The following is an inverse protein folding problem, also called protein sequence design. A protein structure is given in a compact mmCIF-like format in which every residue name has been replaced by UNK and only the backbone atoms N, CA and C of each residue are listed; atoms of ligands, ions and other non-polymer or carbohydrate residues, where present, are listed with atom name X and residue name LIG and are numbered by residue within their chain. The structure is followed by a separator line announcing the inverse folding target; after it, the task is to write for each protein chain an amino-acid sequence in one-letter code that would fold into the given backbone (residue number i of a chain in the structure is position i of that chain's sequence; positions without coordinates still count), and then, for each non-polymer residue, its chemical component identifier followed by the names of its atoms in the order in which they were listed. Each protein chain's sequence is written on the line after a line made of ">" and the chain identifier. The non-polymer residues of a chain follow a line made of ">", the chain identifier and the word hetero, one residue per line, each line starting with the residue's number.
data_IF_094383519785
#
_entry.id   IF_094383519785
#
_cell.length_a   1.000
_cell.length_b   1.000
_cell.length_c   1.000
_cell.angle_alpha   90.00
_cell.angle_beta   90.00
_cell.angle_gamma   90.00
#
_symmetry.space_group_name_H-M   'P 1'
#
loop_
_entity.id
_entity.type
_entity.pdbx_description
1 polymer ?
#
# COMPACT_ATOMS: atom_id res chain seq x y z
N UNK A 1 -23.40 6.87 7.66
CA UNK A 1 -23.28 7.15 6.61
C UNK A 1 -23.19 6.13 5.11
N UNK A 2 -21.99 4.77 5.59
CA UNK A 2 -22.59 3.96 4.33
C UNK A 2 -24.16 3.65 3.97
N UNK A 3 -25.09 3.22 5.13
CA UNK A 3 -25.89 3.03 4.87
C UNK A 3 -26.87 4.09 4.11
N UNK A 4 -26.77 5.23 4.63
CA UNK A 4 -27.51 6.08 3.77
C UNK A 4 -27.03 6.48 2.97
N UNK A 5 -25.72 6.42 2.26
CA UNK A 5 -25.20 6.70 0.77
C UNK A 5 -25.51 5.26 -0.01
N UNK A 6 -25.80 4.06 0.10
CA UNK A 6 -25.72 2.96 -0.11
C UNK A 6 -25.89 2.92 -1.54
N UNK A 7 -26.70 3.71 -2.27
CA UNK A 7 -27.24 3.45 -3.56
C UNK A 7 -26.19 4.44 -4.26
N UNK A 8 -25.35 5.17 -3.71
CA UNK A 8 -24.72 5.96 -4.39
C UNK A 8 -22.95 5.11 -4.80
N UNK A 9 -22.90 4.45 -2.95
CA UNK A 9 -21.44 4.04 -3.06
C UNK A 9 -20.94 3.32 -3.92
N UNK A 10 -19.54 2.77 -4.35
CA UNK A 10 -18.78 2.21 -5.09
C UNK A 10 -19.38 2.63 -6.60
N UNK A 11 -20.37 3.65 -6.97
CA UNK A 11 -21.01 4.41 -8.19
C UNK A 11 -19.98 5.48 -8.39
N UNK A 12 -20.05 6.17 -7.49
CA UNK A 12 -19.63 7.84 -7.83
C UNK A 12 -19.28 8.46 -6.06
N UNK A 13 -19.48 7.58 -5.29
CA UNK A 13 -19.11 8.46 -3.93
C UNK A 13 -18.28 7.20 -3.24
N UNK A 14 -17.28 7.64 -2.66
CA UNK A 14 -16.36 7.43 -1.40
C UNK A 14 -16.44 7.46 -0.17
N UNK A 15 -17.24 6.94 1.07
CA UNK A 15 -17.68 6.99 2.75
C UNK A 15 -16.83 6.81 3.13
N UNK A 16 -16.01 7.30 3.94
CA UNK A 16 -14.92 7.07 5.39
C UNK A 16 -15.43 7.91 6.40
N UNK A 17 -16.22 7.12 7.75
CA UNK A 17 -16.73 7.69 8.66
C UNK A 17 -17.85 8.64 8.53
N UNK A 18 -17.73 10.33 8.70
CA UNK A 18 -18.08 11.14 8.36
C UNK A 18 -17.58 12.22 6.85
N UNK A 19 -16.49 11.71 6.12
CA UNK A 19 -16.33 12.16 4.68
C UNK A 19 -16.46 11.75 3.71
N UNK A 20 -17.19 11.92 2.94
CA UNK A 20 -17.62 11.78 1.82
C UNK A 20 -17.25 12.51 0.74
N UNK A 21 -16.00 11.57 0.01
CA UNK A 21 -15.93 12.18 -1.47
C UNK A 21 -17.02 11.62 -2.52
N UNK A 22 -16.75 12.49 -3.49
CA UNK A 22 -17.63 12.68 -4.86
C UNK A 22 -16.77 12.83 -5.57
N UNK A 23 -16.77 11.77 -6.99
CA UNK A 23 -15.70 11.33 -7.91
C UNK A 23 -16.59 11.49 -9.12
N UNK A 24 -16.08 12.20 -10.75
CA UNK A 24 -17.07 12.16 -11.93
C UNK A 24 -15.87 12.66 -12.69
N UNK A 25 -15.72 11.99 -14.08
CA UNK A 25 -15.43 11.91 -15.06
C UNK A 25 -15.82 13.38 -15.81
N UNK A 26 -16.85 13.70 -15.73
CA UNK A 26 -17.04 14.93 -16.38
C UNK A 26 -17.92 15.96 -15.54
N UNK A 27 -17.58 17.53 -15.47
CA UNK A 27 -18.68 18.63 -14.64
C UNK A 27 -20.05 18.26 -14.45
N UNK A 28 -20.53 17.91 -16.09
CA UNK A 28 -21.97 17.37 -15.88
C UNK A 28 -22.70 16.47 -14.59
N UNK A 29 -21.88 15.12 -14.65
CA UNK A 29 -22.30 14.03 -13.97
C UNK A 29 -21.99 14.89 -12.64
N UNK A 30 -21.05 15.31 -12.25
CA UNK A 30 -20.53 16.12 -10.88
C UNK A 30 -21.92 16.85 -10.58
N UNK A 31 -22.44 17.65 -11.07
CA UNK A 31 -23.17 18.21 -10.60
C UNK A 31 -24.48 17.93 -9.93
N UNK A 32 -24.94 16.82 -11.12
CA UNK A 32 -26.25 15.98 -11.16
C UNK A 32 -25.72 14.52 -9.51
N UNK A 33 -24.88 14.00 -9.33
CA UNK A 33 -24.43 13.57 -8.60
C UNK A 33 -24.23 14.21 -6.93
N UNK A 34 -23.47 15.46 -6.96
CA UNK A 34 -23.15 16.12 -6.22
C UNK A 34 -25.05 16.33 -6.13
N UNK A 35 -26.28 16.88 -6.28
CA UNK A 35 -27.32 17.19 -6.39
C UNK A 35 -28.22 16.04 -5.42
N UNK A 36 -27.83 14.78 -5.94
CA UNK A 36 -28.32 13.48 -5.28
C UNK A 36 -27.82 13.33 -3.61
N UNK A 37 -26.10 13.62 -3.75
CA UNK A 37 -25.90 13.34 -2.33
C UNK A 37 -26.47 14.48 -1.31
N UNK A 38 -26.63 15.83 -1.72
CA UNK A 38 -27.14 16.42 -0.59
C UNK A 38 -28.52 16.37 -0.67
N UNK A 39 -29.33 15.43 -1.64
CA UNK A 39 -30.79 15.18 -0.96
C UNK A 39 -30.78 14.21 -0.27
N UNK A 40 -30.18 13.06 -0.85
CA UNK A 40 -29.95 11.93 0.31
C UNK A 40 -29.86 12.50 2.16
N UNK A 41 -28.85 13.74 2.04
CA UNK A 41 -27.95 14.13 2.80
C UNK A 41 -29.07 14.90 3.61
N UNK A 42 -29.97 15.49 3.28
CA UNK A 42 -30.86 16.11 3.35
C UNK A 42 -31.97 15.56 4.36
N UNK A 43 -32.90 14.28 3.26
CA UNK A 43 -33.79 13.51 4.28
C UNK A 43 -33.82 12.53 4.96
N UNK A 44 -32.05 12.94 5.59
CA UNK A 44 -31.94 11.62 6.35
C UNK A 44 -31.26 13.06 7.97
N UNK A 45 -31.41 14.06 7.41
CA UNK A 45 -30.81 15.26 8.58
C UNK A 45 -29.62 15.22 8.80
N UNK A 46 -28.80 15.09 8.14
CA UNK A 46 -27.37 15.26 8.05
C UNK A 46 -26.90 16.93 7.19
N UNK A 47 -26.11 17.09 8.05
CA UNK A 47 -25.78 18.42 7.74
C UNK A 47 -24.11 18.60 7.35
N UNK A 48 -23.70 19.01 6.68
CA UNK A 48 -22.13 19.27 6.08
C UNK A 48 -21.55 20.15 6.59
N UNK A 49 -20.14 20.42 7.16
CA UNK A 49 -19.65 21.64 7.81
C UNK A 49 -19.00 22.28 6.25
N UNK A 50 -20.08 23.45 5.93
CA UNK A 50 -19.44 24.47 4.70
C UNK A 50 -17.82 24.41 4.33
N UNK A 51 -17.61 25.53 5.70
CA UNK A 51 -15.79 25.54 5.45
C UNK A 51 -15.00 24.43 5.82
N UNK A 52 -15.65 23.33 6.07
CA UNK A 52 -14.44 22.20 5.50
C UNK A 52 -14.79 21.40 3.88
N UNK A 53 -15.97 21.72 3.41
CA UNK A 53 -16.27 21.18 2.19
C UNK A 53 -15.43 21.62 0.87
N UNK A 54 -14.76 20.79 0.31
CA UNK A 54 -14.13 21.14 -0.95
C UNK A 54 -15.40 20.81 -2.37
N UNK A 55 -14.96 22.00 -2.96
CA UNK A 55 -16.33 21.62 -4.44
C UNK A 55 -15.23 21.52 -5.46
N UNK A 56 -15.42 21.04 -6.69
CA UNK A 56 -15.14 21.12 -7.98
C UNK A 56 -13.76 21.38 -8.20
N UNK A 57 -12.83 20.19 -7.53
CA UNK A 57 -11.36 20.97 -7.81
C UNK A 57 -10.99 19.74 -8.61
N UNK A 58 -9.89 19.63 -9.14
CA UNK A 58 -8.70 18.47 -9.76
C UNK A 58 -8.04 17.46 -9.21
N UNK A 59 -7.95 18.12 -7.73
CA UNK A 59 -7.45 17.62 -6.51
C UNK A 59 -7.91 17.78 -5.11
N UNK A 60 -8.08 16.77 -4.26
CA UNK A 60 -8.52 16.78 -2.75
C UNK A 60 -8.26 15.79 -1.96
N UNK A 61 -7.91 16.61 -1.11
CA UNK A 61 -7.16 15.35 0.16
C UNK A 61 -8.49 14.64 0.70
N UNK A 62 -8.30 13.94 1.01
CA UNK A 62 -9.11 12.83 1.36
C UNK A 62 -8.41 11.73 2.28
N UNK A 63 -8.57 11.41 3.47
CA UNK A 63 -7.90 9.95 4.47
C UNK A 63 -6.10 10.09 4.31
N UNK A 64 -6.12 11.92 4.73
CA UNK A 64 -4.55 11.78 4.92
C UNK A 64 -3.72 12.09 3.00
N UNK A 65 -4.43 11.53 2.26
CA UNK A 65 -3.85 11.57 1.10
C UNK A 65 -4.30 12.81 -0.26
N UNK A 66 -3.31 13.51 -1.25
CA UNK A 66 -3.94 13.65 -2.44
C UNK A 66 -4.04 12.82 -3.47
N UNK A 67 -5.93 12.57 -3.81
CA UNK A 67 -6.41 12.08 -4.72
C UNK A 67 -6.74 13.06 -6.17
N UNK A 68 -6.08 12.35 -6.88
CA UNK A 68 -6.22 13.47 -8.43
C UNK A 68 -6.31 12.85 -9.62
N UNK A 69 -6.59 13.23 -10.74
CA UNK A 69 -6.78 12.33 -11.81
C UNK A 69 -5.62 11.61 -12.53
N UNK A 70 -4.28 11.92 -11.85
CA UNK A 70 -2.93 11.52 -11.89
C UNK A 70 -2.95 9.75 -11.06
N UNK A 71 -3.47 9.98 -9.93
CA UNK A 71 -3.48 8.84 -8.75
C UNK A 71 -3.25 9.35 -7.47
N UNK A 72 -2.63 8.59 -6.33
CA UNK A 72 -3.06 8.52 -4.75
C UNK A 72 -1.60 9.54 -4.83
N UNK A 73 -1.58 10.69 -3.85
CA UNK A 73 0.40 11.10 -3.35
C UNK A 73 0.05 11.38 -2.37
N UNK A 74 1.20 11.63 -1.64
CA UNK A 74 1.32 11.96 -0.20
C UNK A 74 1.22 13.63 -0.15
N UNK A 75 0.25 13.90 0.64
CA UNK A 75 -0.08 14.94 1.39
C UNK A 75 0.98 16.26 1.36
N UNK A 76 1.52 17.14 0.76
CA UNK A 76 2.66 18.26 0.67
C UNK A 76 2.50 18.84 1.91
N UNK A 77 1.61 19.02 3.00
CA UNK A 77 2.26 19.10 4.11
C UNK A 77 2.59 18.10 5.28
N UNK A 78 2.76 16.98 4.67
CA UNK A 78 3.07 15.60 5.38
C UNK A 78 4.80 15.52 4.75
N UNK A 79 5.02 15.82 3.62
CA UNK A 79 5.75 16.28 2.71
C UNK A 79 6.83 16.73 3.71
N UNK A 80 6.95 18.06 3.67
CA UNK A 80 7.03 19.20 4.65
C UNK A 80 7.33 18.91 5.85
N UNK A 81 6.73 18.80 6.88
CA UNK A 81 6.71 17.77 7.92
C UNK A 81 7.77 16.96 8.06
N UNK A 82 8.04 15.82 7.29
CA UNK A 82 8.84 14.82 7.01
C UNK A 82 10.26 15.45 6.71
N UNK A 83 10.22 16.32 5.71
CA UNK A 83 11.53 17.36 5.56
C UNK A 83 11.89 18.02 6.46
N UNK A 84 11.53 18.53 7.68
CA UNK A 84 11.94 19.89 8.11
C UNK A 84 11.68 18.88 9.33
N UNK A 85 11.68 17.37 9.46
CA UNK A 85 11.82 16.43 10.73
C UNK A 85 12.83 16.24 11.52
N UNK A 86 12.92 16.49 12.97
CA UNK A 86 14.19 17.13 13.55
C UNK A 86 14.62 15.64 13.99
N UNK A 87 16.05 15.36 13.68
CA UNK A 87 16.55 14.05 14.03
C UNK A 87 16.01 13.46 15.40
N UNK A 88 15.74 12.17 15.84
CA UNK A 88 15.15 11.85 16.91
C UNK A 88 16.65 11.86 17.71
N UNK A 89 15.90 12.33 18.89
CA UNK A 89 16.96 12.09 20.24
C UNK A 89 16.73 11.49 21.42
N UNK A 90 15.35 10.68 21.65
CA UNK A 90 15.27 9.96 21.98
C UNK A 90 13.86 8.84 21.45
N UNK A 91 13.50 7.58 22.34
CA UNK A 91 12.41 6.55 21.57
C UNK A 91 11.31 7.65 21.32
N UNK A 92 10.70 8.08 22.28
CA UNK A 92 9.25 8.57 21.78
C UNK A 92 9.67 9.30 20.72
N UNK A 93 10.62 10.46 20.20
CA UNK A 93 10.39 10.89 19.18
C UNK A 93 10.81 10.59 17.90
N UNK A 94 11.60 8.94 17.82
CA UNK A 94 11.43 7.47 16.97
C UNK A 94 9.98 6.98 16.35
N UNK A 95 9.61 6.98 17.83
CA UNK A 95 7.71 6.11 17.74
C UNK A 95 6.78 7.21 16.96
N UNK A 96 6.82 8.63 17.20
CA UNK A 96 6.37 9.34 16.94
C UNK A 96 6.19 9.54 15.05
N UNK A 97 8.05 9.85 14.64
CA UNK A 97 8.51 9.68 13.25
C UNK A 97 8.01 8.34 12.92
N UNK A 98 8.02 7.39 13.17
CA UNK A 98 7.67 5.84 12.84
C UNK A 98 5.91 5.88 12.59
N UNK A 99 5.42 6.62 13.42
CA UNK A 99 3.62 6.41 13.32
C UNK A 99 3.63 7.42 11.90
N UNK A 100 3.88 8.69 11.53
CA UNK A 100 3.76 9.50 9.78
C UNK A 100 4.55 8.49 9.19
N UNK A 101 5.55 7.90 9.02
CA UNK A 101 6.24 7.19 8.20
C UNK A 101 5.85 5.97 7.62
N UNK A 102 5.11 5.39 8.47
CA UNK A 102 4.41 3.99 8.58
C UNK A 102 2.62 4.09 7.98
N UNK A 103 2.37 5.35 8.23
CA UNK A 103 0.97 5.09 7.26
C UNK A 103 1.25 5.69 5.62
N UNK A 104 2.75 6.31 5.22
CA UNK A 104 2.62 6.49 4.16
C UNK A 104 3.90 5.35 3.53
N UNK A 105 4.03 4.51 4.10
CA UNK A 105 5.17 3.15 3.94
C UNK A 105 4.50 2.51 2.18
N UNK A 106 3.04 2.45 2.16
CA UNK A 106 2.77 2.28 0.36
C UNK A 106 3.26 2.62 -0.75
N UNK A 107 4.07 3.63 -0.63
CA UNK A 107 4.55 4.80 -1.75
C UNK A 107 6.19 4.25 -1.71
N UNK A 108 6.72 3.67 -0.50
CA UNK A 108 8.13 3.37 -0.31
C UNK A 108 8.14 2.48 -0.58
N UNK A 109 9.18 1.42 -1.84
CA UNK A 109 9.43 -0.06 -2.19
C UNK A 109 10.60 -0.62 -0.72
N UNK A 110 10.65 -1.31 -0.34
CA UNK A 110 10.93 -1.97 0.45
C UNK A 110 11.35 -1.12 1.95
N UNK A 111 10.59 -0.70 2.63
CA UNK A 111 10.04 -0.03 3.53
C UNK A 111 10.18 -0.49 4.69
N UNK A 112 10.24 -1.39 5.41
CA UNK A 112 10.41 -2.48 6.32
C UNK A 112 12.26 -2.72 6.45
N UNK A 113 12.80 -3.07 5.34
CA UNK A 113 13.99 -3.09 5.51
C UNK A 113 14.60 -1.68 5.67
N UNK A 114 14.44 -0.51 5.40
CA UNK A 114 14.76 1.25 5.68
C UNK A 114 14.88 1.11 6.96
N UNK A 115 13.26 1.09 7.23
CA UNK A 115 13.14 1.47 8.68
C UNK A 115 13.85 0.53 9.74
N UNK A 116 14.25 -1.03 9.43
CA UNK A 116 14.73 -1.54 10.09
C UNK A 116 15.67 -0.97 11.57
N UNK A 117 16.66 -0.39 11.28
CA UNK A 117 17.94 0.38 11.99
C UNK A 117 16.66 0.69 13.38
N UNK A 118 15.71 1.64 12.38
CA UNK A 118 15.11 2.81 13.62
C UNK A 118 14.06 1.64 14.40
N UNK A 119 13.85 0.64 13.90
CA UNK A 119 13.06 0.15 14.97
C UNK A 119 13.53 -0.65 15.51
N UNK A 120 15.28 -0.57 15.06
CA UNK A 120 15.54 -1.71 16.38
C UNK A 120 16.18 -0.34 17.82
N UNK A 121 16.03 0.56 17.64
CA UNK A 121 16.13 1.91 18.60
C UNK A 121 14.56 1.40 19.53
N UNK A 122 13.53 1.34 19.05
CA UNK A 122 11.92 1.40 19.82
C UNK A 122 12.08 0.30 20.63
N UNK A 123 12.74 -0.86 20.52
CA UNK A 123 12.83 -2.35 21.30
C UNK A 123 12.70 -2.03 22.32
N UNK A 124 12.11 -3.02 23.89
CA UNK A 124 12.24 -2.89 25.07
C UNK A 124 13.88 -3.61 25.22
N UNK A 125 14.28 -2.97 26.33
CA UNK A 125 15.82 -3.11 26.89
C UNK A 125 16.75 -3.16 25.85
N UNK A 126 16.56 -2.04 24.62
CA UNK A 126 17.47 -1.24 24.18
C UNK A 126 18.26 0.04 24.08
N UNK A 127 18.95 0.41 24.57
CA UNK A 127 19.30 1.67 24.79
C UNK A 127 19.69 2.42 24.00
N UNK A 128 18.94 3.75 23.70
CA UNK A 128 18.71 4.77 22.95
C UNK A 128 20.14 5.23 22.69
N UNK A 129 20.67 4.81 21.25
CA UNK A 129 21.97 5.44 20.98
C UNK A 129 21.63 6.01 19.12
N UNK A 130 21.81 6.87 19.36
CA UNK A 130 21.95 7.38 17.64
C UNK A 130 23.41 6.98 17.10
N UNK A 131 23.34 6.64 15.74
CA UNK A 131 24.51 5.80 15.35
C UNK A 131 24.11 6.01 13.72
N UNK A 132 25.37 6.23 13.24
CA UNK A 132 25.23 6.51 11.40
C UNK A 132 24.20 5.93 10.85
N UNK A 133 24.40 4.49 11.32
CA UNK A 133 23.35 3.94 10.33
C UNK A 133 21.73 3.99 10.75
N UNK A 134 21.54 4.31 11.93
CA UNK A 134 20.19 5.41 12.14
C UNK A 134 20.29 6.47 11.19
N UNK A 135 20.73 7.54 11.14
CA UNK A 135 21.24 8.29 10.56
C UNK A 135 21.18 8.00 8.87
N UNK A 136 21.34 7.24 8.38
CA UNK A 136 21.38 7.09 6.96
C UNK A 136 20.25 6.41 6.74
N UNK A 137 19.87 5.72 7.55
CA UNK A 137 18.09 5.36 7.55
C UNK A 137 16.99 6.48 7.66
N UNK A 138 17.00 7.07 8.43
CA UNK A 138 16.57 7.96 8.71
C UNK A 138 16.51 8.97 7.18
N UNK A 139 17.70 9.68 6.92
CA UNK A 139 17.73 10.57 5.73
C UNK A 139 16.72 9.47 4.37
N UNK A 140 17.15 8.42 4.36
CA UNK A 140 16.87 7.58 3.07
C UNK A 140 15.01 7.20 3.13
N UNK A 141 14.98 7.17 4.29
CA UNK A 141 13.48 7.73 4.48
C UNK A 141 12.73 8.38 4.21
N UNK A 142 13.50 9.87 4.67
CA UNK A 142 12.73 11.17 4.46
C UNK A 142 13.23 11.39 2.69
N UNK A 143 14.20 10.94 1.95
CA UNK A 143 13.91 11.12 0.57
C UNK A 143 12.92 10.40 -0.02
N UNK A 144 13.13 9.04 0.21
CA UNK A 144 11.78 8.12 -0.41
C UNK A 144 10.66 8.58 -0.25
N UNK A 145 10.53 8.80 0.71
CA UNK A 145 9.01 9.81 1.32
C UNK A 145 8.42 10.92 0.41
N UNK A 146 9.84 11.95 0.54
CA UNK A 146 9.47 13.03 -0.17
C UNK A 146 9.47 13.03 -1.51
N UNK A 147 10.37 11.75 -2.32
CA UNK A 147 10.57 11.81 -3.66
C UNK A 147 9.62 10.23 -4.43
N UNK A 148 8.15 10.58 -3.53
CA UNK A 148 7.77 9.41 -2.99
C UNK A 148 6.87 9.56 -5.05
N UNK A 149 6.71 8.30 -5.88
CA UNK A 149 6.00 8.21 -6.85
C UNK A 149 4.54 8.25 -6.84
N UNK A 150 3.66 8.81 -7.75
CA UNK A 150 2.18 8.93 -7.40
C UNK A 150 1.75 7.58 -7.93
N UNK A 151 1.22 6.94 -6.90
CA UNK A 151 0.77 5.72 -7.23
C UNK A 151 -0.94 5.95 -7.98
N UNK A 152 -1.04 4.89 -9.03
CA UNK A 152 -2.12 4.82 -9.89
C UNK A 152 -3.24 4.48 -8.59
N UNK A 153 -4.67 4.85 -9.16
CA UNK A 153 -5.65 4.33 -8.40
C UNK A 153 -6.16 2.88 -8.78
N UNK A 154 -6.24 1.89 -8.48
CA UNK A 154 -6.76 0.23 -9.00
C UNK A 154 -7.62 0.42 -9.58
N UNK A 155 -7.28 -0.05 -10.95
CA UNK A 155 -8.81 0.04 -12.12
C UNK A 155 -9.43 -1.69 -12.16
N UNK A 156 -10.02 -2.08 -12.12
CA UNK A 156 -10.74 -3.51 -11.91
C UNK A 156 -11.06 -4.11 -13.15
N UNK A 157 -10.93 -3.11 -14.07
CA UNK A 157 -11.42 -3.79 -15.71
C UNK A 157 -9.95 -3.84 -16.43
N UNK A 158 -8.44 -3.68 -15.35
CA UNK A 158 -7.45 -3.99 -15.95
C UNK A 158 -6.99 -5.53 -15.17
N UNK A 159 -5.60 -5.49 -15.84
CA UNK A 159 -4.85 -6.99 -14.77
C UNK A 159 -3.79 -6.50 -14.33
N UNK A 160 -4.75 -6.80 -12.66
CA UNK A 160 -3.32 -6.56 -11.87
C UNK A 160 -1.80 -7.77 -12.20
N UNK A 161 -1.11 -7.01 -11.46
CA UNK A 161 0.82 -7.34 -11.57
C UNK A 161 1.36 -7.44 -10.38
N UNK A 162 1.87 -8.66 -9.92
CA UNK A 162 2.38 -8.68 -9.02
C UNK A 162 4.31 -9.05 -8.88
N UNK A 163 4.97 -8.14 -8.69
CA UNK A 163 6.56 -8.30 -8.45
C UNK A 163 6.73 -8.23 -6.92
N UNK A 164 7.54 -9.29 -6.70
CA UNK A 164 8.06 -10.17 -5.76
C UNK A 164 9.60 -9.96 -5.87
N UNK A 165 9.74 -9.26 -4.49
CA UNK A 165 11.48 -9.61 -4.03
C UNK A 165 11.67 -10.00 -2.72
N UNK A 166 13.06 -10.49 -2.39
CA UNK A 166 13.40 -11.16 -1.47
C UNK A 166 14.60 -11.06 -0.77
N UNK A 167 15.10 -10.81 0.18
CA UNK A 167 16.41 -10.39 0.48
C UNK A 167 16.95 -11.21 1.82
N UNK A 168 18.04 -11.36 2.24
CA UNK A 168 18.42 -11.87 3.65
C UNK A 168 17.36 -11.33 4.78
N UNK A 169 17.07 -9.96 5.00
CA UNK A 169 16.51 -9.11 5.80
C UNK A 169 15.02 -9.18 5.76
N UNK A 170 14.30 -9.33 4.37
CA UNK A 170 13.17 -8.67 4.66
C UNK A 170 12.33 -9.27 2.82
N UNK A 171 10.89 -8.64 3.22
CA UNK A 171 10.37 -8.96 1.64
C UNK A 171 9.89 -7.59 1.31
N UNK A 172 9.93 -7.63 0.08
CA UNK A 172 9.20 -6.82 -0.49
C UNK A 172 7.89 -6.69 -1.83
N UNK A 173 7.12 -6.47 -2.35
CA UNK A 173 6.29 -6.36 -3.07
C UNK A 173 5.63 -5.58 -3.55
N UNK A 174 5.63 -5.51 -4.65
CA UNK A 174 5.14 -4.07 -5.82
C UNK A 174 3.85 -4.53 -6.65
N UNK A 175 2.77 -4.24 -6.07
CA UNK A 175 1.05 -4.65 -6.63
C UNK A 175 0.89 -3.46 -8.20
N UNK A 176 0.93 -3.80 -9.62
CA UNK A 176 1.20 -2.95 -10.69
C UNK A 176 -0.37 -3.01 -11.23
N UNK A 177 -0.41 -2.29 -12.41
CA UNK A 177 -1.02 -2.25 -13.21
C UNK A 177 -0.60 -1.41 -14.59
N UNK A 178 -0.19 -2.18 -15.65
CA UNK A 178 0.19 -1.50 -16.99
C UNK A 178 1.70 -1.15 -16.66
N UNK A 179 2.33 -1.64 -15.75
CA UNK A 179 3.95 -1.15 -15.37
C UNK A 179 3.39 0.12 -14.42
N UNK A 180 2.75 0.64 -13.97
CA UNK A 180 2.78 1.27 -13.24
C UNK A 180 2.07 1.10 -11.62
N UNK A 181 2.81 1.45 -10.55
CA UNK A 181 2.93 0.88 -9.51
C UNK A 181 0.95 1.49 -8.76
N UNK A 182 0.67 0.70 -7.89
CA UNK A 182 -0.65 0.67 -7.59
C UNK A 182 -0.30 1.16 -5.90
N UNK A 183 0.61 0.26 -5.35
CA UNK A 183 1.01 -0.08 -4.18
C UNK A 183 1.89 -0.62 -4.05
N UNK A 184 3.02 -0.75 -3.17
CA UNK A 184 3.92 -0.72 -2.46
C UNK A 184 3.57 -1.89 -1.11
N UNK A 185 3.94 -3.36 -0.63
CA UNK A 185 4.31 -3.60 0.55
C UNK A 185 5.53 -4.12 0.74
N UNK A 186 6.17 -4.12 1.90
CA UNK A 186 7.10 -4.71 2.37
C UNK A 186 7.04 -5.05 4.10
N UNK A 187 7.98 -6.42 4.91
CA UNK A 187 7.85 -7.11 5.63
C UNK A 187 8.94 -7.41 6.15
N UNK A 188 9.42 -7.11 7.11
CA UNK A 188 10.74 -7.25 7.87
C UNK A 188 10.73 -8.86 8.47
N UNK A 189 11.59 -9.80 7.78
CA UNK A 189 11.60 -10.97 8.05
C UNK A 189 11.34 -11.78 10.14
N UNK A 190 11.05 -12.77 10.65
CA UNK A 190 11.10 -12.88 11.86
C UNK A 190 11.28 -14.42 12.26
N UNK A 191 12.12 -14.69 13.16
CA UNK A 191 12.33 -15.48 13.37
C UNK A 191 12.39 -17.07 12.47
N UNK A 192 12.08 -18.07 12.39
CA UNK A 192 11.92 -19.31 11.38
C UNK A 192 12.16 -18.77 9.75
N UNK A 193 11.39 -17.36 9.54
CA UNK A 193 11.38 -16.81 8.38
C UNK A 193 12.75 -16.46 7.50
N UNK A 194 13.86 -16.04 8.78
CA UNK A 194 14.82 -15.41 8.54
C UNK A 194 15.89 -16.61 7.71
N UNK A 195 15.80 -17.88 8.14
CA UNK A 195 16.53 -18.82 7.65
C UNK A 195 15.87 -19.80 6.77
N UNK A 196 14.88 -19.32 5.71
CA UNK A 196 14.25 -19.33 4.51
C UNK A 196 15.28 -19.63 3.41
N UNK A 197 15.54 -20.60 2.55
CA UNK A 197 16.09 -20.46 1.38
C UNK A 197 15.63 -19.48 0.13
N UNK A 198 16.26 -18.74 -0.35
CA UNK A 198 15.37 -17.82 -1.09
C UNK A 198 14.32 -17.85 -1.82
N UNK A 199 14.08 -18.97 -2.66
CA UNK A 199 13.02 -19.34 -3.26
C UNK A 199 11.44 -19.50 -1.89
N UNK A 200 11.94 -20.00 -0.73
CA UNK A 200 11.08 -19.78 -0.02
C UNK A 200 10.54 -18.57 0.87
N UNK A 201 11.43 -17.74 0.51
CA UNK A 201 11.22 -16.22 1.09
C UNK A 201 10.24 -15.66 0.32
N UNK A 202 10.67 -16.18 -1.40
CA UNK A 202 9.61 -15.60 -2.29
C UNK A 202 8.53 -15.61 -2.10
N UNK A 203 8.14 -16.89 -2.18
CA UNK A 203 6.86 -17.82 -1.79
C UNK A 203 6.27 -16.89 -0.94
N UNK A 204 6.91 -16.94 0.75
CA UNK A 204 6.47 -16.27 1.40
C UNK A 204 5.78 -15.01 1.27
N UNK A 205 6.74 -13.86 0.43
CA UNK A 205 6.27 -12.64 0.07
C UNK A 205 5.05 -12.71 -0.69
N UNK A 206 5.03 -13.63 -1.55
CA UNK A 206 3.78 -13.86 -2.65
C UNK A 206 2.40 -13.94 -1.67
N UNK A 207 2.49 -15.05 -0.64
CA UNK A 207 1.35 -15.66 0.13
C UNK A 207 0.95 -14.27 1.26
N UNK A 208 2.18 -13.48 1.23
CA UNK A 208 1.99 -11.60 2.18
C UNK A 208 0.95 -10.90 1.53
N UNK A 209 1.49 -10.58 -0.02
CA UNK A 209 0.96 -10.18 -1.06
C UNK A 209 -0.51 -10.30 -1.04
N UNK A 210 -0.99 -11.46 -1.40
CA UNK A 210 -2.30 -12.12 -1.66
C UNK A 210 -3.32 -11.97 -0.10
N UNK A 211 -2.01 -12.06 0.96
CA UNK A 211 -3.32 -11.53 2.17
C UNK A 211 -3.64 -10.22 2.47
N UNK A 212 -2.70 -9.40 1.77
CA UNK A 212 -2.85 -8.18 1.75
C UNK A 212 -3.89 -7.65 0.81
N UNK A 213 -3.72 -8.28 -0.58
CA UNK A 213 -4.22 -7.17 -1.31
C UNK A 213 -5.25 -8.62 -1.85
N UNK A 214 -5.77 -9.55 -1.02
CA UNK A 214 -7.04 -10.67 -1.54
C UNK A 214 -8.29 -9.55 -2.19
N UNK A 215 -8.57 -8.80 -1.46
CA UNK A 215 -9.68 -7.90 -1.86
C UNK A 215 -9.67 -7.52 -3.53
N UNK A 216 -8.63 -7.01 -3.72
CA UNK A 216 -8.15 -7.23 -5.53
C UNK A 216 -7.86 -8.10 -6.28
N UNK A 217 -7.54 -8.99 -5.61
CA UNK A 217 -6.76 -10.55 -6.47
C UNK A 217 -7.79 -11.71 -6.31
N UNK A 218 -8.61 -11.50 -5.46
CA UNK A 218 -9.41 -12.57 -5.39
C UNK A 218 -10.15 -13.33 -6.48
N UNK A 219 -11.03 -12.09 -7.03
CA UNK A 219 -12.18 -12.29 -7.92
C UNK A 219 -11.67 -12.40 -10.12
N UNK A 220 -10.31 -12.35 -9.74
CA UNK A 220 -10.31 -11.72 -11.21
C UNK A 220 -8.72 -11.96 -11.35
N UNK A 221 -8.16 -13.09 -13.00
CA UNK A 221 -6.96 -13.65 -12.94
C UNK A 221 -6.19 -12.20 -12.81
N UNK A 222 -4.91 -12.29 -12.34
CA UNK A 222 -3.37 -11.44 -12.49
C UNK A 222 -2.23 -12.26 -12.69
N UNK A 223 -1.51 -11.37 -12.91
CA UNK A 223 -0.06 -11.53 -13.74
C UNK A 223 0.99 -11.81 -12.08
N UNK A 224 1.72 -12.90 -11.84
CA UNK A 224 2.67 -12.76 -10.84
C UNK A 224 4.16 -12.81 -11.91
N UNK A 225 5.01 -12.12 -11.39
CA UNK A 225 6.26 -12.12 -12.28
C UNK A 225 6.78 -12.53 -10.96
N UNK A 226 8.20 -13.68 -11.67
CA UNK A 226 9.61 -14.27 -10.87
C UNK A 226 10.50 -14.05 -11.90
N UNK A 227 11.49 -14.05 -11.10
CA UNK A 227 13.17 -14.32 -11.74
C UNK A 227 13.27 -16.20 -11.42
N UNK A 228 12.66 -16.15 -10.93
CA UNK A 228 13.10 -17.63 -9.68
C UNK A 228 12.26 -18.78 -10.57
N UNK A 229 12.88 -19.64 -11.36
CA UNK A 229 12.33 -20.82 -12.05
C UNK A 229 11.12 -21.37 -10.81
N UNK A 230 11.65 -22.06 -10.15
CA UNK A 230 11.11 -22.86 -8.48
C UNK A 230 9.70 -22.12 -9.07
N UNK A 231 8.99 -21.07 -9.07
CA UNK A 231 7.79 -20.42 -8.60
C UNK A 231 6.86 -21.31 -10.24
N UNK A 232 7.52 -21.43 -10.66
CA UNK A 232 6.30 -22.01 -11.81
C UNK A 232 6.13 -23.57 -11.89
N UNK A 233 7.08 -23.93 -11.11
CA UNK A 233 6.87 -25.55 -10.67
C UNK A 233 5.94 -25.86 -9.37
N UNK A 234 5.35 -24.76 -8.90
CA UNK A 234 4.09 -24.69 -7.72
C UNK A 234 3.45 -25.94 -7.64
N UNK A 235 2.89 -26.15 -8.92
CA UNK A 235 1.63 -26.87 -9.08
C UNK A 235 2.36 -28.24 -9.58
N UNK A 236 3.00 -28.60 -9.93
CA UNK A 236 4.03 -29.61 -10.31
C UNK A 236 4.99 -30.17 -8.96
N UNK A 237 4.87 -30.20 -7.92
CA UNK A 237 5.83 -30.58 -6.74
C UNK A 237 5.40 -32.03 -6.62
N UNK A 238 5.72 -32.74 -6.62
CA UNK A 238 5.52 -33.98 -6.41
C UNK A 238 5.77 -34.22 -4.47
N UNK A 239 6.71 -33.67 -3.62
CA UNK A 239 6.99 -33.64 -2.33
C UNK A 239 6.91 -32.13 -1.85
N UNK A 240 5.49 -32.01 -1.26
CA UNK A 240 5.88 -30.59 -0.62
C UNK A 240 5.88 -30.70 0.74
N UNK A 241 6.76 -29.98 1.83
CA UNK A 241 6.47 -30.01 2.85
C UNK A 241 5.43 -29.62 3.46
N UNK A 242 4.97 -29.86 5.21
CA UNK A 242 3.59 -29.51 5.44
C UNK A 242 3.60 -27.60 5.15
N UNK A 243 4.58 -27.15 5.38
CA UNK A 243 4.48 -25.12 5.04
C UNK A 243 3.99 -24.99 3.52
N UNK A 244 4.67 -25.62 2.86
CA UNK A 244 4.47 -25.25 1.46
C UNK A 244 3.19 -25.89 0.87
N UNK A 245 2.87 -27.29 1.38
CA UNK A 245 1.14 -27.41 1.27
C UNK A 245 0.00 -26.66 1.43
N UNK A 246 0.55 -25.86 2.86
CA UNK A 246 -0.44 -25.08 3.21
C UNK A 246 -0.48 -23.82 2.40
N UNK A 247 0.42 -23.28 2.11
CA UNK A 247 0.74 -22.00 0.78
C UNK A 247 0.51 -22.31 -0.21
N UNK A 248 0.37 -23.14 -1.12
CA UNK A 248 0.15 -23.92 -2.17
C UNK A 248 -1.38 -23.72 -2.38
N UNK A 249 -2.30 -24.49 -1.55
CA UNK A 249 -3.53 -24.77 -1.12
C UNK A 249 -4.23 -23.33 -0.75
N UNK A 250 -3.59 -22.24 -0.40
CA UNK A 250 -3.98 -21.05 -0.09
C UNK A 250 -3.91 -20.49 -1.77
N UNK A 251 -3.09 -20.59 -2.55
CA UNK A 251 -2.52 -19.92 -3.86
C UNK A 251 -3.75 -20.47 -4.79
N UNK A 252 -4.80 -21.75 -4.50
CA UNK A 252 -5.07 -21.98 -5.29
C UNK A 252 -6.70 -21.66 -5.38
N UNK A 253 -6.51 -20.93 -4.37
CA UNK A 253 -8.17 -19.98 -4.10
C UNK A 253 -7.96 -18.67 -5.14
N UNK A 254 -7.07 -18.56 -5.68
CA UNK A 254 -6.06 -17.37 -6.54
C UNK A 254 -6.41 -17.60 -8.03
N UNK A 255 -7.07 -16.68 -9.12
CA UNK A 255 -6.91 -17.05 -10.39
C UNK A 255 -5.66 -16.37 -10.54
N UNK A 256 -4.70 -17.03 -11.41
CA UNK A 256 -3.44 -16.28 -11.69
C UNK A 256 -2.59 -16.98 -12.83
N UNK A 257 -1.87 -16.53 -12.73
CA UNK A 257 -0.67 -16.77 -14.13
C UNK A 257 0.71 -16.06 -13.89
N UNK A 258 2.01 -17.17 -14.10
CA UNK A 258 2.85 -16.63 -13.29
C UNK A 258 4.02 -16.56 -15.18
N UNK A 259 4.44 -15.68 -14.95
CA UNK A 259 5.36 -15.26 -16.39
C UNK A 259 6.84 -14.70 -15.89
N UNK A 260 7.69 -15.00 -16.58
CA UNK A 260 8.77 -14.65 -16.26
C UNK A 260 9.14 -13.07 -16.87
N UNK A 261 10.06 -12.40 -15.07
CA UNK A 261 10.45 -11.42 -15.83
C UNK A 261 11.48 -11.24 -16.85
N UNK A 262 11.27 -10.55 -17.64
CA UNK A 262 12.01 -10.47 -18.66
C UNK A 262 13.31 -9.41 -18.68
N UNK A 263 14.37 -9.16 -18.54
CA UNK A 263 15.55 -8.69 -18.02
C UNK A 263 15.36 -7.50 -19.53
N UNK A 264 15.11 -6.07 -18.02
CA UNK A 264 14.77 -4.96 -18.88
C UNK A 264 16.59 -4.69 -19.67
N UNK A 265 17.31 -4.77 -20.22
CA UNK A 265 18.18 -4.40 -20.71
C UNK A 265 18.84 -2.94 -20.84
#
# INVERSE_FOLDING_TARGET
>A
MNHVLRDCVARFVVVYFDDILIYNKSLSDYVDHLRQVLLVLRDNHLFANIDKCTFCVDNVIFLGFVVSKQGVHVDPEKIKAIQEWPIPTNVSEVRSFHGLESFYRRFVPNFSTLDSPLNELVKKDVVFLWQEKHNLAFQELKQKLTQAPVLALPDFSKTFELECDASGLGIGVVLLQGGHPIAYFSEKLHGAALNYPTYDKELYALVRALQTWEHYLVTKEFVIHSDHESLKYLKGQGKLNKRHAKWVEYLEQFPYVIIRRALQM
#
